data_IF_311962960284
#
_entry.id   IF_311962960284
#
_cell.length_a   1.000
_cell.length_b   1.000
_cell.length_c   1.000
_cell.angle_alpha   90.00
_cell.angle_beta   90.00
_cell.angle_gamma   90.00
#
_symmetry.space_group_name_H-M   'P 1'
#
loop_
_entity.id
_entity.type
_entity.pdbx_description
1 polymer ?
#
# COMPACT_ATOMS: atom_id res chain seq x y z
N UNK A 1 9.10 -12.62 -18.56
CA UNK A 1 9.33 -12.81 -17.66
C UNK A 1 10.17 -12.13 -16.39
N UNK A 2 11.38 -12.22 -16.74
CA UNK A 2 12.72 -11.85 -15.97
C UNK A 2 12.68 -10.40 -16.01
N UNK A 3 12.18 -9.69 -16.74
CA UNK A 3 12.71 -8.33 -17.21
C UNK A 3 11.33 -7.54 -16.27
N UNK A 4 10.16 -8.20 -16.19
CA UNK A 4 9.15 -7.48 -15.09
C UNK A 4 9.67 -7.60 -13.67
N UNK A 5 10.49 -8.65 -13.26
CA UNK A 5 10.96 -8.89 -12.21
C UNK A 5 11.92 -8.26 -11.46
N UNK A 6 12.45 -7.39 -12.43
CA UNK A 6 13.40 -6.71 -11.61
C UNK A 6 13.15 -4.99 -12.15
N UNK A 7 11.59 -4.57 -11.97
CA UNK A 7 10.89 -3.43 -12.14
C UNK A 7 10.76 -3.08 -10.99
N UNK A 8 11.31 -1.88 -10.60
CA UNK A 8 11.26 -0.92 -9.40
C UNK A 8 9.80 -1.07 -8.97
N UNK A 9 9.71 -1.66 -7.82
CA UNK A 9 8.07 -0.93 -6.76
C UNK A 9 8.74 -0.04 -5.94
N UNK A 10 9.51 0.19 -4.87
CA UNK A 10 9.82 0.98 -4.02
C UNK A 10 11.32 1.22 -4.11
N UNK A 11 11.12 2.85 -4.80
CA UNK A 11 12.64 2.90 -5.02
C UNK A 11 13.55 3.68 -3.72
N UNK A 12 12.83 3.82 -2.50
CA UNK A 12 13.53 4.09 -1.50
C UNK A 12 13.83 3.31 -0.36
N UNK A 13 13.14 1.75 -0.53
CA UNK A 13 13.24 0.42 0.22
C UNK A 13 13.79 -0.29 -1.08
N UNK A 14 14.25 0.18 -1.81
CA UNK A 14 15.23 -0.70 -3.22
C UNK A 14 14.08 -2.68 -3.47
N UNK A 15 12.98 -1.91 -3.36
CA UNK A 15 11.83 -3.46 -3.22
C UNK A 15 11.29 -3.57 -4.82
N UNK A 16 11.42 -4.75 -5.35
CA UNK A 16 11.40 -5.18 -7.04
C UNK A 16 10.10 -5.98 -6.81
N UNK A 17 9.65 -6.15 -8.40
CA UNK A 17 8.78 -6.45 -8.24
C UNK A 17 8.54 -8.33 -8.10
N UNK A 18 9.83 -8.89 -8.33
CA UNK A 18 10.22 -10.16 -8.03
C UNK A 18 10.16 -10.15 -6.71
N UNK A 19 10.38 -9.48 -5.81
CA UNK A 19 10.61 -9.65 -4.41
C UNK A 19 9.36 -9.48 -3.60
N UNK A 20 8.22 -8.72 -4.60
CA UNK A 20 6.95 -8.98 -4.76
C UNK A 20 6.22 -10.19 -4.77
N UNK A 21 6.75 -10.40 -5.81
CA UNK A 21 5.88 -11.88 -6.57
C UNK A 21 6.71 -13.10 -4.89
N UNK A 22 8.10 -12.99 -4.67
CA UNK A 22 8.30 -14.15 -3.87
C UNK A 22 8.33 -13.76 -2.42
N UNK A 23 7.50 -12.68 -1.92
CA UNK A 23 6.93 -12.57 -0.90
C UNK A 23 5.40 -13.04 -0.76
N UNK A 24 4.70 -13.02 -1.91
CA UNK A 24 3.69 -13.29 -2.40
C UNK A 24 3.20 -15.22 -2.06
N UNK A 25 4.61 -16.20 -2.82
CA UNK A 25 4.44 -17.14 -3.16
C UNK A 25 5.14 -17.94 -1.83
N UNK A 26 6.37 -16.97 -1.28
CA UNK A 26 6.77 -17.69 -0.30
C UNK A 26 6.77 -17.76 1.03
N UNK A 27 6.56 -16.09 1.26
CA UNK A 27 6.05 -15.56 2.56
C UNK A 27 4.61 -15.67 3.51
N UNK A 28 3.75 -15.95 2.78
CA UNK A 28 2.39 -16.18 2.92
C UNK A 28 1.45 -14.60 2.99
N UNK A 29 2.16 -13.95 2.20
CA UNK A 29 1.37 -12.19 1.92
C UNK A 29 0.07 -11.85 1.49
N UNK A 30 -0.83 -11.50 1.90
CA UNK A 30 -2.04 -11.71 1.72
C UNK A 30 -2.73 -10.39 1.65
N UNK A 31 -2.18 -9.64 1.98
CA UNK A 31 -2.76 -8.49 1.62
C UNK A 31 -1.14 -7.21 1.86
N UNK A 32 -1.53 -5.79 1.62
CA UNK A 32 -0.69 -4.38 1.51
C UNK A 32 0.15 -4.52 3.49
N UNK A 33 -0.54 -5.03 4.31
CA UNK A 33 0.13 -4.36 5.65
C UNK A 33 1.36 -5.65 5.65
N UNK A 34 0.90 -6.74 4.95
CA UNK A 34 1.63 -8.50 5.46
C UNK A 34 2.62 -7.57 4.36
N UNK A 35 2.45 -7.01 2.96
CA UNK A 35 3.84 -6.65 2.03
C UNK A 35 4.76 -5.89 2.78
N UNK A 36 3.98 -4.76 2.97
CA UNK A 36 4.99 -3.98 4.36
C UNK A 36 5.68 -4.32 5.48
N UNK A 37 5.32 -5.29 6.04
CA UNK A 37 5.82 -6.25 7.25
C UNK A 37 7.24 -6.92 6.72
N UNK A 38 6.99 -7.75 5.50
CA UNK A 38 7.48 -8.43 4.78
C UNK A 38 9.01 -7.92 3.86
N UNK A 39 8.56 -6.62 3.12
CA UNK A 39 9.21 -6.09 2.42
C UNK A 39 9.78 -4.83 2.52
N UNK A 40 8.93 -4.17 3.68
CA UNK A 40 9.42 -3.02 3.95
C UNK A 40 8.64 -1.58 2.88
N UNK A 41 7.87 -2.06 1.70
CA UNK A 41 7.43 -1.35 1.10
C UNK A 41 6.24 -0.09 1.66
N UNK A 42 7.23 1.19 1.13
CA UNK A 42 5.90 1.82 1.80
C UNK A 42 6.71 3.05 3.38
N UNK A 43 7.49 1.99 3.71
CA UNK A 43 8.75 2.04 5.29
C UNK A 43 9.28 3.83 4.51
N UNK A 44 9.76 3.98 3.33
CA UNK A 44 10.66 4.81 2.96
C UNK A 44 10.21 6.25 3.08
N UNK A 45 11.33 7.16 2.75
CA UNK A 45 11.00 8.90 3.09
C UNK A 45 10.16 9.00 2.35
N UNK A 46 9.44 8.78 1.25
CA UNK A 46 8.10 8.84 0.30
C UNK A 46 7.20 8.45 1.28
N UNK A 47 6.90 7.73 2.38
CA UNK A 47 6.39 7.28 2.72
C UNK A 47 5.26 6.53 2.17
N UNK A 48 5.32 5.67 1.28
CA UNK A 48 4.11 4.93 0.45
C UNK A 48 3.88 6.01 -0.50
N UNK A 49 3.91 7.38 -0.57
CA UNK A 49 3.04 8.32 -1.84
C UNK A 49 3.78 7.67 -3.08
N UNK A 50 4.74 7.18 -3.10
CA UNK A 50 5.10 6.71 -4.61
C UNK A 50 4.62 5.35 -5.22
N UNK A 51 4.65 4.48 -4.15
CA UNK A 51 5.23 2.85 -4.04
C UNK A 51 3.60 2.02 -3.94
N UNK A 52 2.63 2.82 -2.90
CA UNK A 52 1.99 2.07 -2.72
C UNK A 52 0.52 1.84 -3.29
N UNK A 53 0.11 2.54 -4.26
CA UNK A 53 -0.80 2.22 -5.16
C UNK A 53 0.16 1.63 -6.52
N UNK A 54 1.07 1.04 -6.90
CA UNK A 54 1.64 0.06 -7.55
C UNK A 54 1.79 -1.06 -6.96
N UNK A 55 1.99 -1.35 -5.91
CA UNK A 55 2.26 -2.86 -4.74
C UNK A 55 0.81 -2.65 -4.83
N UNK A 56 -0.27 -2.05 -4.92
CA UNK A 56 -1.17 -3.05 -4.47
C UNK A 56 -1.98 -3.20 -6.13
N UNK A 57 -1.62 -2.49 -6.95
CA UNK A 57 -1.53 -3.25 -8.17
C UNK A 57 -1.08 -5.06 -8.64
N UNK A 58 0.20 -5.02 -7.90
CA UNK A 58 0.64 -5.91 -8.34
C UNK A 58 -0.12 -7.16 -7.04
N UNK A 59 -0.54 -7.08 -6.02
CA UNK A 59 -1.39 -7.77 -5.24
C UNK A 59 -2.90 -8.35 -6.30
N UNK A 60 -3.47 -7.62 -7.26
CA UNK A 60 -4.31 -8.03 -7.81
C UNK A 60 -3.46 -8.78 -8.88
N UNK A 61 -2.37 -8.19 -9.47
CA UNK A 61 -1.47 -9.35 -10.91
C UNK A 61 -0.95 -10.31 -10.36
N UNK A 62 -0.94 -10.54 -9.24
CA UNK A 62 -0.41 -12.12 -8.68
C UNK A 62 -1.58 -12.81 -7.82
N UNK A 63 -2.77 -12.43 -8.37
CA UNK A 63 -4.16 -12.92 -8.01
C UNK A 63 -4.23 -13.46 -6.48
N UNK A 64 -3.60 -12.51 -5.21
CA UNK A 64 -3.41 -12.39 -3.93
C UNK A 64 -5.39 -11.39 -3.95
N UNK A 65 -5.55 -11.07 -4.43
CA UNK A 65 -6.55 -9.96 -4.46
C UNK A 65 -7.28 -9.01 -5.15
N UNK A 66 -8.88 -9.33 -5.56
CA UNK A 66 -9.62 -8.54 -6.47
C UNK A 66 -8.88 -7.31 -7.07
N UNK A 67 -9.51 -6.54 -7.70
CA UNK A 67 -9.06 -5.36 -8.13
C UNK A 67 -10.30 -4.47 -7.17
N UNK A 68 -11.21 -4.88 -6.74
CA UNK A 68 -11.87 -3.95 -6.07
C UNK A 68 -11.13 -4.42 -4.25
N UNK A 69 -10.83 -5.09 -4.03
CA UNK A 69 -10.16 -5.79 -3.00
C UNK A 69 -8.53 -4.61 -2.57
N UNK A 70 -7.75 -4.46 -3.96
CA UNK A 70 -6.44 -3.65 -3.98
C UNK A 70 -7.12 -2.08 -3.78
N UNK A 71 -8.15 -1.82 -4.48
CA UNK A 71 -8.72 -0.31 -3.96
C UNK A 71 -8.77 -0.09 -2.53
N UNK A 72 -9.34 -1.08 -1.86
CA UNK A 72 -10.11 -0.65 -0.65
C UNK A 72 -8.50 -1.03 0.05
N UNK A 73 -7.90 -2.00 -0.01
CA UNK A 73 -6.70 -1.91 0.83
C UNK A 73 -5.79 -0.93 0.56
N UNK A 74 -5.78 -0.65 -0.73
CA UNK A 74 -4.89 0.84 -0.91
C UNK A 74 -5.70 2.12 -0.08
N UNK A 75 -6.81 2.30 0.14
CA UNK A 75 -7.32 3.20 1.21
C UNK A 75 -7.27 3.06 2.16
N UNK A 76 -7.43 1.86 2.94
CA UNK A 76 -6.94 1.48 4.42
C UNK A 76 -5.88 1.67 4.55
N UNK A 77 -4.80 1.39 4.01
CA UNK A 77 -3.28 1.14 3.44
C UNK A 77 -3.06 3.04 4.43
N UNK A 78 -3.78 4.16 3.40
CA UNK A 78 -3.20 5.17 3.03
C UNK A 78 -4.07 5.99 4.51
N UNK A 79 -5.25 5.21 4.87
CA UNK A 79 -5.61 5.48 6.69
C UNK A 79 -5.07 5.67 7.86
N UNK A 80 -4.25 4.23 7.54
CA UNK A 80 -2.96 3.98 8.27
C UNK A 80 -2.20 4.65 8.79
N UNK A 81 -1.42 5.08 7.30
CA UNK A 81 -0.69 5.85 7.46
C UNK A 81 -0.60 7.34 8.05
N UNK A 82 -1.71 8.17 6.98
CA UNK A 82 -2.48 9.41 8.33
C UNK A 82 -2.61 9.26 9.89
N UNK A 83 -3.09 8.07 10.23
CA UNK A 83 -2.79 7.97 11.57
C UNK A 83 -2.14 8.34 12.62
N UNK A 84 -1.17 7.67 11.68
CA UNK A 84 0.50 7.82 12.09
C UNK A 84 1.10 9.37 12.45
N UNK A 85 0.34 10.22 11.18
CA UNK A 85 0.88 11.07 11.10
C UNK A 85 0.10 12.23 11.89
N UNK A 86 -1.07 12.03 12.00
CA UNK A 86 -2.44 12.80 12.80
C UNK A 86 -1.86 13.58 13.87
N UNK A 87 -1.37 12.83 14.60
CA UNK A 87 -0.37 13.14 16.25
C UNK A 87 0.51 13.93 15.97
N UNK A 88 1.05 14.13 15.10
CA UNK A 88 2.30 15.43 14.55
C UNK A 88 2.11 15.80 13.65
N UNK A 89 0.90 16.37 13.09
CA UNK A 89 0.47 17.19 11.61
C UNK A 89 0.90 18.04 12.08
N UNK A 90 2.39 18.85 11.89
CA UNK A 90 2.31 20.38 12.20
C UNK A 90 3.86 20.59 11.11
N UNK A 91 4.09 21.93 11.13
CA UNK A 91 5.40 22.18 10.60
C UNK A 91 5.12 21.44 8.73
N UNK A 92 6.43 20.89 8.24
CA UNK A 92 6.43 20.04 7.25
C UNK A 92 5.69 18.84 6.98
N UNK A 93 5.39 18.34 8.56
CA UNK A 93 4.79 16.78 8.07
C UNK A 93 2.84 16.76 7.44
N UNK A 94 2.62 18.47 7.95
CA UNK A 94 0.98 18.37 7.39
C UNK A 94 1.49 18.71 5.98
N UNK A 95 2.23 19.37 5.85
CA UNK A 95 2.42 19.72 3.60
C UNK A 95 3.13 18.40 3.27
N UNK A 96 3.53 17.28 3.47
CA UNK A 96 4.07 16.34 3.01
C UNK A 96 2.33 15.15 3.30
N UNK A 97 1.71 15.33 3.94
CA UNK A 97 0.19 14.65 4.27
C UNK A 97 -0.60 15.48 3.22
N UNK A 98 -0.33 16.81 3.10
CA UNK A 98 -1.58 17.60 2.44
C UNK A 98 -1.36 17.12 0.43
N UNK A 99 0.01 16.73 0.60
CA UNK A 99 0.46 16.58 -1.19
C UNK A 99 -0.21 15.14 -1.23
N UNK A 100 0.12 14.55 -0.38
CA UNK A 100 0.52 12.68 -0.26
C UNK A 100 -1.46 12.76 -0.20
N UNK A 101 -2.26 13.20 -0.12
CA UNK A 101 -3.78 13.43 0.10
C UNK A 101 -4.11 13.97 -1.06
N UNK A 102 -3.46 15.00 -1.58
CA UNK A 102 -3.75 15.27 -3.04
C UNK A 102 -3.71 14.96 -3.85
N UNK A 103 -2.29 13.77 -4.40
CA UNK A 103 -1.56 12.88 -5.15
C UNK A 103 -2.67 11.66 -5.26
N UNK A 104 -3.45 11.34 -4.09
CA UNK A 104 -4.41 9.80 -4.00
C UNK A 104 -5.61 9.72 -4.04
N UNK A 105 -6.10 11.51 -3.52
CA UNK A 105 -7.15 11.66 -3.85
C UNK A 105 -7.85 12.35 -5.21
N UNK A 106 -7.25 13.26 -5.54
CA UNK A 106 -7.15 13.97 -6.56
C UNK A 106 -7.17 13.19 -7.83
N UNK A 107 -5.73 12.82 -7.84
CA UNK A 107 -4.87 12.31 -9.22
C UNK A 107 -5.13 10.85 -9.38
N UNK A 108 -5.35 10.27 -8.41
CA UNK A 108 -5.48 8.46 -8.54
C UNK A 108 -6.93 8.19 -8.10
N UNK A 109 -7.52 9.20 -7.65
CA UNK A 109 -9.48 9.35 -7.65
C UNK A 109 -9.74 8.06 -6.09
N UNK A 110 -8.45 7.95 -5.28
CA UNK A 110 -8.90 7.33 -3.99
C UNK A 110 -10.64 7.49 -3.02
N UNK A 111 -10.71 8.67 -2.84
CA UNK A 111 -11.54 8.98 -2.78
C UNK A 111 -13.18 8.62 -2.66
N UNK A 112 -13.20 8.24 -4.35
CA UNK A 112 -14.16 7.58 -5.21
C UNK A 112 -14.80 5.86 -4.37
N UNK A 113 -13.57 5.22 -3.83
CA UNK A 113 -13.40 4.02 -3.09
C UNK A 113 -14.73 3.37 -2.67
N UNK A 114 -15.87 3.04 -2.71
CA UNK A 114 -16.61 2.96 -1.52
C UNK A 114 -15.65 1.74 -0.87
N UNK A 115 -16.07 1.81 0.31
CA UNK A 115 -15.60 0.42 1.44
C UNK A 115 -16.37 -0.47 1.24
N UNK A 116 -15.50 -1.85 1.40
CA UNK A 116 -16.47 -3.39 1.14
C UNK A 116 -16.92 -3.72 2.49
N UNK A 117 -18.20 -3.73 2.58
CA UNK A 117 -19.57 -4.36 3.30
C UNK A 117 -19.00 -5.28 4.69
N UNK A 118 -17.69 -6.09 4.31
CA UNK A 118 -17.22 -6.90 4.86
C UNK A 118 -15.89 -6.28 5.84
N UNK A 119 -15.13 -5.38 5.23
CA UNK A 119 -14.07 -4.55 6.13
C UNK A 119 -13.99 -3.72 7.04
N UNK A 120 -15.40 -3.37 7.31
CA UNK A 120 -16.16 -2.55 8.14
C UNK A 120 -15.91 -2.42 9.48
N UNK A 121 -16.08 -4.56 9.64
CA UNK A 121 -15.16 -5.19 11.18
C UNK A 121 -14.68 -5.65 11.17
N UNK A 122 -13.69 -5.92 10.22
CA UNK A 122 -12.61 -6.65 10.20
C UNK A 122 -11.43 -5.51 9.86
N UNK A 123 -10.31 -5.34 10.68
CA UNK A 123 -9.15 -4.94 10.56
C UNK A 123 -8.41 -5.59 9.11
N UNK A 124 -7.45 -5.03 8.34
CA UNK A 124 -6.59 -5.47 7.25
C UNK A 124 -5.84 -7.00 8.03
N UNK A 125 -5.80 -6.56 9.24
CA UNK A 125 -5.14 -8.25 10.05
C UNK A 125 -5.46 -9.31 10.28
N UNK A 126 -6.23 -9.83 8.66
CA UNK A 126 -6.28 -11.40 9.17
C UNK A 126 -4.98 -12.47 9.55
N UNK A 127 -4.07 -11.53 9.97
CA UNK A 127 -3.12 -11.95 10.47
C UNK A 127 -2.29 -12.42 12.05
N UNK A 128 -3.16 -11.33 12.76
CA UNK A 128 -3.15 -11.40 13.92
C UNK A 128 -3.35 -12.62 14.61
N UNK A 129 -2.15 -13.46 14.67
CA UNK A 129 -2.05 -14.54 15.42
C UNK A 129 -1.21 -13.76 16.95
#
# INVERSE_FOLDING_TARGET
KERLDRSMVCECEAVTAGEVRYAVDELDVNNLVDLRRRTRVGMGTCQAELCACRAAGLMNRFEVATPRQSTTQLSAFMEERWRGIEPIAWGEAIREAEFTSWMYGSVLGLNDVKPLETQAQQGTDSNEF
#
